data_IF_316404767297
#
_entry.id   IF_316404767297
#
_cell.length_a   1.000
_cell.length_b   1.000
_cell.length_c   1.000
_cell.angle_alpha   90.00
_cell.angle_beta   90.00
_cell.angle_gamma   90.00
#
_symmetry.space_group_name_H-M   'P 1'
#
loop_
_entity.id
_entity.type
_entity.pdbx_description
1 polymer ?
#
# COMPACT_ATOMS: atom_id res chain seq x y z
N UNK A 1 6.30 7.76 -5.55
CA UNK A 1 5.16 7.33 -6.12
C UNK A 1 5.23 6.52 -6.72
N UNK A 2 5.01 4.80 -6.31
CA UNK A 2 5.37 3.74 -7.66
C UNK A 2 3.88 2.92 -7.32
N UNK A 3 3.47 2.44 -8.60
CA UNK A 3 2.18 1.45 -8.84
C UNK A 3 2.73 -0.10 -9.00
N UNK A 4 2.12 -0.82 -9.13
CA UNK A 4 2.42 -2.04 -9.73
C UNK A 4 1.07 -3.01 -9.76
N UNK A 5 1.04 -3.88 -11.00
CA UNK A 5 -0.59 -5.07 -11.03
C UNK A 5 0.35 -6.09 -10.82
N UNK A 6 -0.32 -7.01 -10.20
CA UNK A 6 0.21 -8.67 -10.48
C UNK A 6 -1.08 -9.66 -10.08
N UNK A 7 -0.95 -11.11 -10.20
CA UNK A 7 -1.55 -11.06 -9.87
C UNK A 7 -1.47 -11.97 -8.52
N UNK A 8 -2.83 -12.48 -7.76
CA UNK A 8 -2.33 -12.83 -6.37
C UNK A 8 -2.87 -14.25 -6.20
N UNK A 9 -2.85 -14.88 -7.36
CA UNK A 9 -2.36 -16.40 -7.59
C UNK A 9 -3.74 -17.33 -7.17
N UNK A 10 -5.12 -16.64 -6.90
CA UNK A 10 -6.12 -17.56 -6.14
C UNK A 10 -6.06 -17.38 -4.95
N UNK A 11 -5.58 -16.39 -4.45
CA UNK A 11 -5.41 -16.10 -2.51
C UNK A 11 -6.22 -15.29 -2.53
N UNK A 12 -7.25 -15.18 -1.18
CA UNK A 12 -7.91 -13.71 -1.07
C UNK A 12 -7.19 -12.46 -0.73
N UNK A 13 -7.39 -11.63 -1.30
CA UNK A 13 -6.83 -10.37 -1.05
C UNK A 13 -6.16 -10.17 0.15
N UNK A 14 -7.14 -10.68 1.60
CA UNK A 14 -6.62 -10.67 2.36
C UNK A 14 -4.93 -11.28 2.99
N UNK A 15 -5.54 -12.78 2.46
CA UNK A 15 -4.41 -13.56 2.54
C UNK A 15 -3.11 -13.26 1.70
N UNK A 16 -3.59 -12.46 0.53
CA UNK A 16 -1.71 -12.08 0.02
C UNK A 16 -1.65 -10.97 0.65
N UNK A 17 -2.21 -9.86 1.16
CA UNK A 17 -1.65 -8.86 2.23
C UNK A 17 -0.67 -9.63 3.27
N UNK A 18 -1.44 -10.51 3.77
CA UNK A 18 -1.10 -11.16 5.12
C UNK A 18 0.69 -11.74 4.80
N UNK A 19 0.41 -12.36 3.04
CA UNK A 19 1.69 -13.12 3.06
C UNK A 19 2.94 -11.94 2.72
N UNK A 20 2.42 -10.94 1.38
CA UNK A 20 3.37 -9.75 1.50
C UNK A 20 4.26 -9.38 2.78
N UNK A 21 2.86 -9.24 3.56
CA UNK A 21 3.98 -8.53 4.83
C UNK A 21 4.83 -9.40 5.90
N UNK A 22 4.52 -11.23 5.23
CA UNK A 22 5.32 -11.83 6.38
C UNK A 22 6.48 -12.21 5.50
N UNK A 23 6.49 -11.75 4.12
CA UNK A 23 7.46 -11.76 3.27
C UNK A 23 8.49 -10.99 3.76
N UNK A 24 7.77 -9.41 3.62
CA UNK A 24 8.72 -8.28 4.39
C UNK A 24 9.39 -8.54 6.04
N UNK A 25 8.88 -8.93 6.83
CA UNK A 25 9.08 -9.53 8.31
C UNK A 25 10.60 -10.63 7.62
N UNK A 26 10.14 -11.32 7.43
CA UNK A 26 11.48 -12.40 6.84
C UNK A 26 12.68 -11.93 5.89
N UNK A 27 13.19 -10.59 5.88
CA UNK A 27 13.64 -10.29 5.54
C UNK A 27 14.56 -8.96 6.87
N UNK A 28 16.29 -9.11 7.04
CA UNK A 28 16.32 -8.81 7.78
C UNK A 28 16.73 -7.49 7.68
N UNK A 29 15.48 -6.15 7.95
CA UNK A 29 15.50 -4.93 7.46
C UNK A 29 15.16 -4.55 9.35
N UNK A 30 15.59 -3.25 9.64
CA UNK A 30 15.46 -2.58 10.21
C UNK A 30 13.59 -1.74 10.48
N UNK A 31 13.20 -2.32 9.84
CA UNK A 31 11.69 -1.72 9.16
C UNK A 31 10.50 -2.83 10.33
N UNK A 32 9.59 -2.13 10.85
CA UNK A 32 8.83 -1.89 11.62
C UNK A 32 7.63 -1.85 10.70
N UNK A 33 6.83 -3.55 10.27
CA UNK A 33 5.61 -3.40 9.48
C UNK A 33 4.36 -3.43 10.07
N UNK A 34 3.66 -2.53 10.16
CA UNK A 34 1.72 -2.88 10.90
C UNK A 34 1.28 -3.43 10.16
N UNK A 35 0.36 -4.49 11.13
CA UNK A 35 -0.84 -5.42 10.08
C UNK A 35 -1.43 -4.93 9.48
N UNK A 36 -1.95 -5.48 8.55
CA UNK A 36 -2.57 -5.32 7.14
C UNK A 36 -4.24 -4.56 8.11
N UNK A 37 -4.75 -3.08 7.43
CA UNK A 37 -6.02 -2.92 7.54
C UNK A 37 -6.85 -2.72 6.73
N UNK A 38 -7.99 -2.92 6.73
CA UNK A 38 -8.92 -2.58 5.89
C UNK A 38 -9.06 -1.58 5.82
N UNK A 39 -8.95 -0.79 4.67
CA UNK A 39 -9.64 0.64 4.16
C UNK A 39 -10.21 1.14 2.61
N UNK A 40 -10.63 2.40 2.79
CA UNK A 40 -11.11 2.76 1.69
C UNK A 40 -10.10 3.70 0.64
N UNK A 41 -9.78 3.34 -0.53
CA UNK A 41 -9.42 4.30 -1.58
C UNK A 41 -10.36 4.62 -2.11
N UNK A 42 -10.46 6.05 -2.67
CA UNK A 42 -11.20 6.22 -3.62
C UNK A 42 -12.46 5.52 -4.49
N UNK A 43 -12.86 4.71 -2.84
CA UNK A 43 -14.25 4.20 -2.77
C UNK A 43 -14.01 2.81 -3.04
N UNK A 44 -13.09 2.18 -3.30
CA UNK A 44 -12.57 0.81 -3.56
C UNK A 44 -12.05 0.09 -1.65
N UNK A 45 -12.92 -0.80 -1.54
CA UNK A 45 -12.30 -1.13 -0.27
C UNK A 45 -10.82 -2.45 -0.43
N UNK A 46 -10.16 -1.91 0.45
CA UNK A 46 -8.84 -2.48 0.20
C UNK A 46 -8.18 -2.90 1.70
N UNK A 47 -6.84 -3.23 1.71
CA UNK A 47 -5.88 -3.48 2.00
C UNK A 47 -4.96 -2.60 2.61
N UNK A 48 -4.59 -1.78 3.92
CA UNK A 48 -3.61 -0.81 4.15
C UNK A 48 -2.74 -1.48 4.81
N UNK A 49 -0.86 -1.58 5.16
CA UNK A 49 -0.41 -1.76 5.78
C UNK A 49 0.75 0.00 5.84
N UNK A 50 1.72 -0.30 6.99
CA UNK A 50 2.80 0.32 6.90
C UNK A 50 3.68 0.28 7.13
N UNK A 51 5.04 0.47 6.18
CA UNK A 51 6.57 0.21 7.03
C UNK A 51 6.82 1.06 7.54
N UNK A 52 7.84 1.17 8.59
CA UNK A 52 8.28 2.08 9.25
C UNK A 52 9.88 1.96 9.60
N UNK A 53 10.77 2.75 8.83
CA UNK A 53 12.03 1.77 8.79
C UNK A 53 12.71 3.21 8.62
N UNK A 54 13.60 3.75 8.02
CA UNK A 54 14.30 4.72 6.86
C UNK A 54 13.55 5.93 6.14
N UNK A 55 12.12 5.84 6.79
CA UNK A 55 10.97 6.38 6.49
C UNK A 55 9.71 5.52 6.87
N UNK A 56 8.20 6.06 6.50
CA UNK A 56 7.35 5.95 6.45
C UNK A 56 6.94 5.74 5.32
N UNK A 57 6.27 4.57 4.71
CA UNK A 57 5.79 3.90 3.23
C UNK A 57 4.21 3.70 3.80
N UNK A 58 3.50 4.13 3.30
CA UNK A 58 1.96 3.43 3.74
C UNK A 58 1.99 2.57 2.05
N UNK A 59 1.85 1.26 2.04
CA UNK A 59 1.31 0.58 1.00
C UNK A 59 -0.31 0.36 1.05
N UNK A 60 -0.94 0.49 -0.04
CA UNK A 60 -2.34 0.32 0.18
C UNK A 60 -2.37 -0.99 -1.12
N UNK A 61 -3.27 -2.21 -0.74
CA UNK A 61 -3.35 -3.25 -1.89
C UNK A 61 -4.95 -3.17 -2.34
N UNK A 62 -5.37 -2.74 -3.53
CA UNK A 62 -6.92 -2.94 -3.89
C UNK A 62 -7.09 -3.90 -5.27
N UNK A 63 -8.29 -4.64 -5.21
CA UNK A 63 -8.40 -5.27 -5.97
C UNK A 63 -8.72 -4.20 -7.53
N UNK A 64 -8.26 -5.56 -8.39
CA UNK A 64 -8.04 -5.15 -9.63
C UNK A 64 -8.46 -6.31 -10.91
N UNK A 65 -10.25 -6.47 -10.59
CA UNK A 65 -10.36 -7.68 -11.98
C UNK A 65 -10.72 -8.55 -10.47
N UNK A 66 -10.48 -10.54 -11.49
CA UNK A 66 -10.79 -11.21 -10.60
C UNK A 66 -9.76 -12.30 -9.47
N UNK A 67 -8.87 -11.66 -9.93
CA UNK A 67 -7.77 -12.23 -9.51
C UNK A 67 -6.14 -11.28 -9.50
N UNK A 68 -6.54 -10.13 -9.66
CA UNK A 68 -5.43 -9.16 -9.63
C UNK A 68 -5.57 -8.13 -8.51
N UNK A 69 -4.06 -7.44 -8.02
CA UNK A 69 -3.87 -6.59 -6.90
C UNK A 69 -3.76 -5.29 -8.20
N UNK A 70 -4.10 -3.91 -7.64
CA UNK A 70 -3.19 -2.72 -7.62
C UNK A 70 -2.61 -2.41 -6.87
N UNK A 71 -1.72 -2.16 -6.67
CA UNK A 71 -0.27 -1.80 -5.08
C UNK A 71 0.04 -0.07 -5.80
N UNK A 72 -0.77 0.27 -4.45
CA UNK A 72 -0.09 2.08 -4.44
C UNK A 72 0.69 1.73 -3.13
N UNK A 73 1.88 2.28 -3.56
CA UNK A 73 3.13 2.79 -2.68
C UNK A 73 3.47 4.06 -2.51
N UNK A 74 2.63 4.42 -1.25
CA UNK A 74 3.23 5.91 -0.69
C UNK A 74 4.37 6.58 0.03
N UNK A 75 5.24 6.92 -0.36
CA UNK A 75 6.44 7.22 0.09
C UNK A 75 6.61 8.76 0.49
N UNK A 76 5.62 9.24 0.45
CA UNK A 76 5.56 11.12 0.33
C UNK A 76 5.92 11.38 2.12
N UNK A 77 6.17 10.71 2.95
CA UNK A 77 6.62 11.64 4.37
C UNK A 77 7.72 12.45 4.04
N UNK A 78 6.99 13.37 4.71
CA UNK A 78 7.55 14.94 4.64
C UNK A 78 7.45 15.91 6.17
N UNK A 79 9.09 15.27 6.81
CA UNK A 79 9.20 15.51 7.83
C UNK A 79 9.33 16.58 8.26
N UNK A 80 9.61 17.64 7.50
CA UNK A 80 9.91 19.21 7.34
C UNK A 80 8.58 20.19 7.08
N UNK A 81 7.48 19.37 6.73
CA UNK A 81 6.13 19.44 6.55
C UNK A 81 6.03 20.76 5.34
N UNK A 82 6.36 20.68 4.58
CA UNK A 82 7.48 21.50 3.47
C UNK A 82 5.69 21.15 2.39
N UNK A 83 4.69 20.37 2.65
CA UNK A 83 3.17 20.21 1.65
C UNK A 83 3.77 18.82 0.88
N UNK A 84 4.74 18.41 0.82
CA UNK A 84 4.68 17.19 -0.14
C UNK A 84 3.87 16.56 -0.27
N UNK A 85 3.57 15.97 1.38
CA UNK A 85 2.85 14.48 1.43
C UNK A 85 1.48 15.20 1.01
N UNK A 86 0.55 16.39 1.38
CA UNK A 86 -0.58 16.96 1.08
C UNK A 86 -0.52 17.21 -0.72
N UNK A 87 0.28 17.32 -1.37
CA UNK A 87 0.53 17.16 -2.60
C UNK A 87 -0.35 15.78 -3.08
N UNK A 88 1.20 15.32 -2.48
CA UNK A 88 0.95 13.61 -2.87
C UNK A 88 -0.57 13.02 -2.79
N UNK A 89 -1.09 13.43 -1.54
CA UNK A 89 -2.52 12.76 -1.26
C UNK A 89 -3.44 13.31 -2.18
N UNK A 90 -3.50 14.48 -2.35
CA UNK A 90 -4.41 15.21 -3.60
C UNK A 90 -4.20 14.49 -4.94
N UNK A 91 -3.27 14.35 -5.41
CA UNK A 91 -2.23 13.87 -6.45
C UNK A 91 -3.90 11.75 -6.34
N UNK A 92 -3.07 11.55 -5.18
CA UNK A 92 -3.85 9.72 -5.25
C UNK A 92 -5.10 10.10 -4.93
N UNK A 93 -6.15 11.24 -4.35
CA UNK A 93 -7.35 11.26 -4.32
C UNK A 93 -8.07 11.91 -6.14
N UNK A 94 -6.94 11.69 -6.78
CA UNK A 94 -7.60 12.10 -8.29
C UNK A 94 -7.76 10.86 -8.86
N UNK A 95 -6.97 10.08 -8.59
CA UNK A 95 -6.54 8.23 -9.58
C UNK A 95 -7.87 7.78 -9.26
N UNK A 96 -8.28 7.32 -10.41
CA UNK A 96 -9.30 6.45 -11.00
C UNK A 96 -8.66 5.29 -11.46
N UNK A 97 -9.07 4.16 -10.69
CA UNK A 97 -9.22 3.27 -11.26
C UNK A 97 -10.08 2.03 -12.50
N UNK A 98 -9.92 2.13 -13.33
CA UNK A 98 -10.81 1.86 -14.70
C UNK A 98 -10.42 0.62 -14.69
#
# INVERSE_FOLDING_TARGET
MCYNSASFDGQTLENFAKAKLNEMKDYPTTESVTDPKETVFNGISGYQFTIIGMGRHIITLLPHGQNRYFMVNNSSMDPTNQGYEKTVEKMLSTLKLI
#
